data_IF_984912260319
#
_entry.id   IF_984912260319
#
_cell.length_a   1.000
_cell.length_b   1.000
_cell.length_c   1.000
_cell.angle_alpha   90.00
_cell.angle_beta   90.00
_cell.angle_gamma   90.00
#
_symmetry.space_group_name_H-M   'P 1'
#
loop_
_entity.id
_entity.type
_entity.pdbx_description
1 polymer ?
#
# COMPACT_ATOMS: atom_id res chain seq x y z
N UNK A 1 6.83 2.18 17.70
CA UNK A 1 6.35 3.67 17.51
C UNK A 1 5.05 3.55 19.22
N UNK A 2 4.23 2.74 19.15
CA UNK A 2 2.87 3.09 20.62
C UNK A 2 3.98 2.59 21.61
N UNK A 3 4.54 1.33 21.33
CA UNK A 3 5.50 1.08 22.56
C UNK A 3 6.74 2.44 23.43
N UNK A 4 6.92 3.03 22.37
CA UNK A 4 8.00 4.05 23.16
C UNK A 4 6.88 5.39 23.41
N UNK A 5 5.73 5.10 22.75
CA UNK A 5 4.74 6.33 24.08
C UNK A 5 4.27 5.54 25.23
N UNK A 6 4.04 4.14 25.33
CA UNK A 6 3.32 3.88 26.27
C UNK A 6 4.95 3.82 27.29
N UNK A 7 5.74 3.54 27.24
CA UNK A 7 7.25 3.54 27.57
C UNK A 7 7.44 4.60 28.48
N UNK A 8 7.09 6.16 27.49
CA UNK A 8 7.59 7.48 27.53
C UNK A 8 6.77 8.06 28.63
N UNK A 9 5.02 7.77 28.98
CA UNK A 9 4.30 7.85 29.57
C UNK A 9 3.96 6.83 30.74
N UNK A 10 4.79 5.62 31.00
CA UNK A 10 5.03 4.94 32.21
C UNK A 10 4.92 5.51 33.23
N UNK A 11 4.07 4.65 34.41
CA UNK A 11 4.33 5.78 35.56
C UNK A 11 5.57 5.92 36.13
N UNK A 12 6.46 7.06 36.80
CA UNK A 12 7.59 7.00 37.38
C UNK A 12 7.40 7.56 38.38
N UNK A 13 7.05 6.63 39.45
CA UNK A 13 6.89 7.19 41.07
C UNK A 13 7.95 8.09 41.57
N UNK A 14 9.37 7.24 41.05
CA UNK A 14 10.90 8.64 41.53
C UNK A 14 10.75 9.79 40.38
N UNK A 15 9.94 10.18 39.68
CA UNK A 15 10.44 11.00 38.95
C UNK A 15 8.73 12.29 39.15
N UNK A 16 7.86 11.86 38.96
CA UNK A 16 6.76 12.54 39.13
C UNK A 16 5.98 13.36 40.90
N UNK A 17 5.75 14.20 40.87
CA UNK A 17 4.61 14.12 41.85
C UNK A 17 3.48 13.82 41.75
N UNK A 18 2.49 13.64 42.82
CA UNK A 18 1.06 12.72 43.02
C UNK A 18 0.32 13.66 41.82
N UNK A 19 -0.20 14.59 40.90
CA UNK A 19 -0.62 14.64 40.02
C UNK A 19 0.02 14.54 38.58
N UNK A 20 1.40 14.82 38.56
CA UNK A 20 2.21 14.22 37.61
C UNK A 20 1.74 12.97 37.45
N UNK A 21 1.90 11.28 38.22
CA UNK A 21 1.95 10.58 38.16
C UNK A 21 0.65 10.18 37.88
N UNK A 22 -0.48 10.84 37.97
CA UNK A 22 -2.13 10.36 37.98
C UNK A 22 -2.07 10.81 36.21
N UNK A 23 -1.90 12.09 36.18
CA UNK A 23 -1.55 12.22 34.87
C UNK A 23 -1.16 11.54 33.55
N UNK A 24 0.34 11.02 33.89
CA UNK A 24 0.86 10.01 33.23
C UNK A 24 -0.05 8.75 33.14
N UNK A 25 -0.71 8.25 34.19
CA UNK A 25 -1.60 7.23 34.09
C UNK A 25 -2.95 7.09 33.59
N UNK A 26 -3.37 8.16 33.30
CA UNK A 26 -4.74 8.92 32.65
C UNK A 26 -4.20 8.87 31.05
N UNK A 27 -2.81 9.09 31.23
CA UNK A 27 -2.58 8.97 29.48
C UNK A 27 -1.94 7.75 29.00
N UNK A 28 -1.41 6.97 29.57
CA UNK A 28 -1.02 5.53 29.80
C UNK A 28 -2.27 4.35 29.08
N UNK A 29 -3.27 4.87 30.49
CA UNK A 29 -4.11 3.88 30.15
C UNK A 29 -5.23 4.34 28.95
N UNK A 30 -5.48 5.83 28.32
CA UNK A 30 -6.02 5.95 27.36
C UNK A 30 -5.30 5.58 26.40
N UNK A 31 -3.97 5.73 25.97
CA UNK A 31 -3.22 5.19 24.63
C UNK A 31 -3.11 3.92 24.67
N UNK A 32 -2.84 2.21 25.58
CA UNK A 32 -3.24 1.15 25.74
C UNK A 32 -4.33 0.52 25.54
N UNK A 33 -5.81 1.61 26.05
CA UNK A 33 -6.95 1.13 25.52
C UNK A 33 -7.04 1.37 23.78
N UNK A 34 -6.75 2.50 23.50
CA UNK A 34 -7.06 2.94 21.97
C UNK A 34 -5.91 1.98 21.33
N UNK A 35 -4.73 1.99 21.57
CA UNK A 35 -4.12 1.32 20.22
C UNK A 35 -4.06 -0.28 21.08
N UNK A 36 -4.94 -0.72 21.74
CA UNK A 36 -5.12 -2.12 22.40
C UNK A 36 -4.84 -3.50 20.88
N UNK A 37 -5.95 -3.13 19.84
CA UNK A 37 -5.52 -4.11 18.47
C UNK A 37 -5.31 -3.45 17.55
N UNK A 38 -4.38 -2.51 17.23
CA UNK A 38 -3.74 -2.09 16.39
C UNK A 38 -3.34 -2.56 15.66
N UNK A 39 -2.43 -3.96 16.27
CA UNK A 39 -1.80 -5.05 15.65
C UNK A 39 -2.86 -5.72 14.66
N UNK A 40 -3.96 -5.81 15.04
CA UNK A 40 -4.88 -6.99 14.66
C UNK A 40 -5.41 -6.38 12.89
N UNK A 41 -5.10 -4.64 13.01
CA UNK A 41 -6.09 -4.14 11.45
C UNK A 41 -4.80 -3.86 10.99
N UNK A 42 -5.50 -4.86 9.74
CA UNK A 42 -4.63 -4.43 7.96
C UNK A 42 -4.48 -2.78 7.47
N UNK A 43 -5.69 -2.15 8.30
CA UNK A 43 -5.18 -0.71 7.44
C UNK A 43 -3.88 0.03 7.99
N UNK A 44 -3.17 -0.87 9.61
CA UNK A 44 -2.49 -0.08 10.03
C UNK A 44 -1.05 -1.14 10.26
N UNK A 45 -1.22 -2.06 9.77
CA UNK A 45 -0.49 -3.49 9.71
C UNK A 45 0.42 -3.67 8.10
N UNK A 46 -0.44 -3.13 7.22
CA UNK A 46 -0.06 -3.62 5.58
C UNK A 46 1.31 -2.10 5.21
N UNK A 47 0.52 -0.84 5.52
CA UNK A 47 1.32 -0.17 5.38
C UNK A 47 3.26 -0.04 6.25
N UNK A 48 3.29 -0.50 7.37
CA UNK A 48 4.28 -0.96 8.38
C UNK A 48 4.85 -1.78 7.73
N UNK A 49 4.30 -3.02 7.14
CA UNK A 49 5.25 -3.89 6.34
C UNK A 49 5.47 -3.35 5.24
N UNK A 50 5.62 -3.01 4.39
CA UNK A 50 5.34 -2.12 3.28
C UNK A 50 6.54 -1.41 3.48
N UNK A 51 6.46 0.00 4.44
CA UNK A 51 7.80 0.39 4.91
C UNK A 51 9.03 -0.13 5.44
N UNK A 52 10.11 0.22 4.42
CA UNK A 52 11.47 -0.53 4.68
C UNK A 52 12.27 -0.26 5.60
N UNK A 53 11.79 0.58 6.35
CA UNK A 53 12.32 1.14 7.92
C UNK A 53 11.76 0.01 8.97
N UNK A 54 10.70 -0.14 9.09
CA UNK A 54 9.96 -0.89 10.25
C UNK A 54 9.63 -2.15 9.60
N UNK A 55 9.00 -2.68 8.27
CA UNK A 55 8.61 -3.87 8.20
C UNK A 55 8.14 -4.86 9.24
N UNK A 56 8.53 -6.31 9.24
CA UNK A 56 8.13 -6.91 10.70
C UNK A 56 8.71 -6.94 12.00
N UNK A 57 9.57 -5.52 11.92
CA UNK A 57 10.40 -5.72 13.09
C UNK A 57 9.79 -4.93 14.35
N UNK A 58 8.82 -4.45 13.94
CA UNK A 58 8.40 -3.58 15.03
C UNK A 58 6.90 -4.05 15.67
N UNK A 59 6.78 -4.88 15.63
CA UNK A 59 5.42 -5.89 16.18
C UNK A 59 5.68 -6.33 17.40
N UNK A 60 4.93 -6.19 18.70
CA UNK A 60 5.12 -6.58 20.36
C UNK A 60 5.66 -8.08 20.02
N UNK A 61 4.65 -9.10 19.39
CA UNK A 61 5.18 -9.90 19.26
C UNK A 61 5.55 -10.98 17.58
N UNK A 62 5.94 -12.13 17.63
CA UNK A 62 6.33 -12.66 16.42
C UNK A 62 4.92 -13.35 15.62
N UNK A 63 4.19 -14.01 16.50
CA UNK A 63 2.56 -14.22 16.01
C UNK A 63 1.71 -13.12 15.00
N UNK A 64 1.69 -11.61 15.92
CA UNK A 64 1.36 -10.19 15.25
C UNK A 64 2.39 -10.23 13.69
N UNK A 65 3.46 -10.25 13.85
CA UNK A 65 4.55 -9.72 12.96
C UNK A 65 4.19 -11.12 11.25
N UNK A 66 3.99 -12.00 12.08
CA UNK A 66 3.75 -13.36 10.69
C UNK A 66 2.23 -13.11 10.43
N UNK A 67 1.07 -12.41 11.43
CA UNK A 67 -0.14 -12.39 11.24
C UNK A 67 -0.04 -10.94 9.68
N UNK A 68 0.67 -10.37 10.52
CA UNK A 68 0.89 -8.99 9.48
C UNK A 68 0.95 -9.20 8.08
N UNK A 69 2.22 -10.15 7.41
CA UNK A 69 3.14 -10.58 6.71
C UNK A 69 2.03 -11.23 6.39
N UNK A 70 1.23 -12.01 6.75
CA UNK A 70 0.05 -12.78 5.98
C UNK A 70 -0.99 -12.22 5.54
N UNK A 71 -1.64 -10.94 5.99
CA UNK A 71 -2.02 -10.02 5.28
C UNK A 71 -1.60 -9.26 4.56
N UNK A 72 -0.50 -8.82 4.56
CA UNK A 72 0.10 -7.83 3.43
C UNK A 72 0.32 -8.92 2.01
N UNK A 73 0.85 -10.23 2.20
CA UNK A 73 1.08 -11.14 0.99
C UNK A 73 -0.47 -11.24 0.17
N UNK A 74 -1.80 -11.26 1.26
CA UNK A 74 -2.91 -11.91 0.93
C UNK A 74 -3.30 -10.58 -0.29
N UNK A 75 -3.01 -9.41 0.37
CA UNK A 75 -3.57 -7.83 -0.17
C UNK A 75 -2.72 -7.43 -1.45
N UNK A 76 -1.41 -8.03 -1.48
CA UNK A 76 -0.69 -8.23 -2.74
C UNK A 76 -1.24 -9.09 -3.58
N UNK A 77 -1.27 -10.35 -3.63
CA UNK A 77 -2.17 -11.44 -4.50
C UNK A 77 -3.23 -10.58 -5.29
N UNK A 78 -4.18 -9.75 -4.77
CA UNK A 78 -5.71 -9.42 -4.79
C UNK A 78 -4.56 -8.14 -5.68
N UNK A 79 -3.88 -7.23 -5.41
CA UNK A 79 -2.99 -6.29 -6.18
C UNK A 79 -2.55 -6.56 -7.70
N UNK A 80 -2.05 -7.61 -7.24
CA UNK A 80 -1.28 -8.22 -8.74
C UNK A 80 -2.72 -8.61 -9.62
N UNK A 81 -3.91 -9.71 -9.17
CA UNK A 81 -4.68 -9.82 -10.19
C UNK A 81 -5.60 -8.81 -10.55
N UNK A 82 -5.90 -7.93 -9.93
CA UNK A 82 -6.51 -6.72 -10.95
C UNK A 82 -5.77 -5.85 -11.75
N UNK A 83 -4.25 -5.52 -11.57
CA UNK A 83 -3.56 -4.67 -12.83
C UNK A 83 -3.65 -6.13 -13.71
N UNK A 84 -3.52 -7.48 -13.76
CA UNK A 84 -3.92 -8.47 -14.88
C UNK A 84 -5.01 -8.31 -15.59
N UNK A 85 -6.25 -8.04 -14.53
CA UNK A 85 -6.94 -8.02 -15.49
C UNK A 85 -7.60 -6.50 -16.77
N UNK A 86 -7.01 -5.58 -15.68
CA UNK A 86 -6.80 -4.19 -16.61
C UNK A 86 -6.16 -4.56 -17.82
N UNK A 87 -4.95 -5.05 -17.84
CA UNK A 87 -4.32 -4.95 -19.05
C UNK A 87 -4.96 -5.96 -20.42
N UNK A 88 -6.23 -6.94 -19.64
CA UNK A 88 -6.61 -7.56 -20.89
C UNK A 88 -7.95 -6.71 -21.30
N UNK A 89 -8.65 -5.63 -20.65
CA UNK A 89 -9.37 -4.82 -21.16
C UNK A 89 -8.37 -3.79 -22.38
N UNK A 90 -7.42 -3.57 -22.82
CA UNK A 90 -7.02 -2.10 -23.48
C UNK A 90 -6.72 -2.72 -24.62
N UNK A 91 -6.86 -3.85 -25.07
CA UNK A 91 -6.24 -4.26 -26.23
C UNK A 91 -7.35 -4.75 -27.35
N UNK A 92 -8.57 -4.50 -27.21
CA UNK A 92 -9.39 -4.58 -28.27
C UNK A 92 -9.52 -3.13 -28.58
N UNK A 93 -8.37 -2.61 -29.75
CA UNK A 93 -8.40 -1.59 -30.81
C UNK A 93 -8.06 -2.68 -32.17
N UNK A 94 -9.41 -2.70 -33.21
CA UNK A 94 -9.29 -2.86 -34.27
C UNK A 94 -8.75 -2.40 -35.06
N UNK A 95 -7.45 -2.61 -35.20
CA UNK A 95 -6.25 -2.81 -36.58
C UNK A 95 -6.16 -3.63 -38.03
N UNK A 96 -7.49 -3.73 -38.66
CA UNK A 96 -7.57 -3.99 -39.76
C UNK A 96 -6.01 -3.96 -40.84
N UNK A 97 -5.36 -4.62 -40.51
CA UNK A 97 -4.10 -4.94 -41.15
C UNK A 97 -3.82 -5.81 -41.45
N UNK A 98 -4.22 -6.23 -42.64
CA UNK A 98 -4.28 -7.67 -43.32
C UNK A 98 -2.44 -7.79 -43.88
N UNK A 99 -1.97 -8.14 -43.03
CA UNK A 99 -0.78 -9.01 -43.12
C UNK A 99 -1.56 -10.64 -44.26
N UNK A 100 -0.44 -10.86 -45.19
CA UNK A 100 -0.90 -11.67 -45.70
C UNK A 100 -0.77 -13.53 -45.30
N UNK A 101 -1.88 -14.23 -45.30
CA UNK A 101 -1.39 -15.03 -44.08
C UNK A 101 -0.43 -15.91 -45.33
N UNK A 102 0.56 -16.49 -44.60
CA UNK A 102 1.54 -17.60 -44.56
C UNK A 102 0.46 -18.88 -44.88
N UNK A 103 0.56 -19.62 -45.62
CA UNK A 103 0.09 -21.06 -45.34
C UNK A 103 1.49 -22.37 -44.46
N UNK A 104 0.60 -22.20 -43.43
CA UNK A 104 1.92 -22.62 -42.16
C UNK A 104 1.70 -24.50 -42.90
N UNK A 105 2.72 -24.86 -43.55
CA UNK A 105 3.29 -25.99 -43.79
C UNK A 105 3.06 -27.27 -42.83
N UNK A 106 2.15 -28.41 -43.10
CA UNK A 106 1.92 -29.34 -41.92
C UNK A 106 3.53 -29.99 -41.91
N UNK A 107 3.85 -29.75 -40.29
CA UNK A 107 4.86 -30.57 -40.10
C UNK A 107 5.98 -29.76 -39.19
N UNK A 108 5.23 -28.45 -38.85
CA UNK A 108 6.60 -26.98 -38.02
C UNK A 108 6.97 -28.34 -36.75
N UNK A 109 8.69 -28.49 -36.85
CA UNK A 109 8.55 -28.97 -35.37
C UNK A 109 8.95 -27.85 -34.03
N UNK A 110 8.60 -26.74 -34.73
CA UNK A 110 8.26 -25.18 -33.66
C UNK A 110 6.75 -25.59 -33.24
N UNK A 111 5.75 -26.11 -34.07
CA UNK A 111 4.35 -25.86 -33.44
C UNK A 111 3.86 -26.79 -31.91
N UNK A 112 4.65 -27.57 -31.79
CA UNK A 112 4.45 -28.38 -30.38
C UNK A 112 5.48 -27.32 -29.29
N UNK A 113 6.53 -26.79 -29.74
CA UNK A 113 7.56 -25.54 -28.45
C UNK A 113 6.32 -24.57 -28.26
N UNK A 114 5.92 -24.15 -29.64
CA UNK A 114 5.04 -22.65 -29.23
C UNK A 114 3.81 -22.80 -28.50
N UNK A 115 3.09 -24.70 -28.92
CA UNK A 115 1.85 -25.00 -28.00
C UNK A 115 2.22 -24.97 -26.70
N UNK A 116 3.82 -25.18 -26.36
CA UNK A 116 4.09 -25.51 -24.76
C UNK A 116 4.34 -24.22 -24.55
N UNK A 117 4.82 -23.11 -24.90
CA UNK A 117 5.08 -21.73 -24.68
C UNK A 117 3.74 -21.20 -23.99
N UNK A 118 2.66 -21.33 -24.90
CA UNK A 118 1.36 -20.82 -24.67
C UNK A 118 0.80 -21.43 -23.57
N UNK A 119 0.75 -22.58 -23.14
CA UNK A 119 0.60 -23.58 -22.01
C UNK A 119 1.40 -22.94 -20.40
N UNK A 120 2.66 -22.61 -20.97
CA UNK A 120 3.40 -22.29 -19.72
C UNK A 120 2.70 -20.87 -19.50
N UNK A 121 2.82 -20.12 -20.33
CA UNK A 121 1.98 -18.85 -20.01
C UNK A 121 0.67 -18.37 -19.96
N UNK A 122 -0.42 -19.57 -20.05
CA UNK A 122 -1.39 -19.70 -19.14
C UNK A 122 -1.12 -20.02 -18.15
N UNK A 123 -0.61 -21.51 -17.60
CA UNK A 123 -0.08 -21.42 -16.20
C UNK A 123 0.56 -20.50 -15.45
N UNK A 124 1.06 -19.16 -16.03
CA UNK A 124 1.74 -18.17 -14.89
C UNK A 124 0.82 -17.09 -14.78
N UNK A 125 -0.47 -17.53 -15.27
CA UNK A 125 -1.42 -16.48 -14.95
C UNK A 125 -2.30 -16.82 -13.95
N UNK A 126 -2.31 -18.18 -13.48
CA UNK A 126 -3.21 -19.30 -12.18
C UNK A 126 -2.63 -18.20 -11.13
N UNK A 127 -3.91 -18.03 -10.30
CA UNK A 127 -3.53 -17.40 -8.90
C UNK A 127 -2.77 -17.90 -7.83
N UNK A 128 -2.31 -19.08 -8.39
CA UNK A 128 -0.89 -19.96 -7.25
C UNK A 128 0.33 -19.24 -7.73
N UNK A 129 0.20 -19.19 -9.21
CA UNK A 129 1.19 -18.46 -9.79
C UNK A 129 1.88 -17.14 -8.78
N UNK A 130 0.96 -16.12 -9.01
CA UNK A 130 0.96 -15.42 -8.08
C UNK A 130 1.31 -15.15 -6.79
N UNK A 131 0.80 -15.90 -6.20
CA UNK A 131 0.85 -16.86 -4.69
C UNK A 131 2.60 -16.81 -4.41
N UNK A 132 2.81 -18.15 -5.13
CA UNK A 132 4.22 -18.27 -5.30
C UNK A 132 5.25 -17.09 -5.50
N UNK A 133 5.01 -16.09 -6.37
CA UNK A 133 6.11 -14.80 -6.97
C UNK A 133 5.93 -14.36 -5.49
N UNK A 134 4.88 -13.58 -4.95
CA UNK A 134 4.66 -12.87 -4.03
C UNK A 134 5.26 -13.13 -2.54
N UNK A 135 5.06 -14.52 -2.65
CA UNK A 135 5.66 -15.21 -1.62
C UNK A 135 7.37 -15.16 -1.86
N UNK A 136 7.54 -15.36 -2.71
CA UNK A 136 9.20 -15.50 -3.17
C UNK A 136 9.86 -13.54 -2.65
N UNK A 137 8.63 -13.00 -3.05
CA UNK A 137 9.34 -11.40 -3.39
C UNK A 137 9.53 -10.87 -1.81
N UNK A 138 8.47 -11.68 -1.09
CA UNK A 138 7.90 -11.26 0.43
C UNK A 138 9.22 -11.57 0.91
N UNK A 139 9.99 -13.06 0.74
CA UNK A 139 11.02 -13.67 1.99
C UNK A 139 11.89 -12.43 1.64
N UNK A 140 12.10 -12.73 -0.13
CA UNK A 140 13.73 -11.41 -0.47
C UNK A 140 13.57 -9.96 0.89
N UNK A 141 12.32 -9.44 0.47
CA UNK A 141 12.22 -8.19 0.93
C UNK A 141 12.12 -8.08 2.28
N UNK A 142 11.50 -8.72 3.28
CA UNK A 142 12.12 -9.01 4.83
C UNK A 142 13.46 -9.75 5.09
N UNK A 143 14.06 -10.36 4.42
CA UNK A 143 15.79 -10.53 4.35
C UNK A 143 16.29 -9.24 4.29
N UNK A 144 15.77 -8.32 3.28
CA UNK A 144 16.78 -7.18 3.47
C UNK A 144 17.21 -6.43 4.90
N UNK A 145 18.33 -5.77 4.98
CA UNK A 145 18.37 -5.26 5.95
C UNK A 145 17.21 -3.94 6.27
N UNK A 146 17.21 -3.40 7.32
CA UNK A 146 16.01 -2.45 7.48
C UNK A 146 16.76 -1.21 6.93
N UNK A 147 15.86 -0.40 6.10
CA UNK A 147 16.56 1.31 6.00
C UNK A 147 16.54 2.43 6.43
N UNK A 148 17.38 2.91 7.18
CA UNK A 148 17.66 3.95 8.32
C UNK A 148 16.14 4.40 7.98
N UNK A 149 15.70 4.98 9.52
CA UNK A 149 14.69 6.23 9.78
C UNK A 149 14.70 7.05 9.54
N UNK A 150 15.75 7.95 8.97
CA UNK A 150 15.64 9.29 8.11
C UNK A 150 15.57 9.02 6.95
N UNK A 151 16.09 8.02 6.22
CA UNK A 151 15.58 7.77 4.74
C UNK A 151 13.77 7.50 4.35
N UNK A 152 13.91 8.10 3.14
CA UNK A 152 13.00 8.26 2.39
C UNK A 152 12.19 6.88 2.01
N UNK A 153 11.19 6.23 2.57
CA UNK A 153 10.85 4.82 1.40
C UNK A 153 9.73 4.78 0.55
N UNK A 154 9.44 6.04 0.11
CA UNK A 154 8.89 6.46 -1.38
C UNK A 154 9.90 6.34 -2.43
N UNK A 155 11.30 7.01 -1.92
CA UNK A 155 12.21 6.97 -2.71
C UNK A 155 13.17 5.19 -3.17
N UNK A 156 13.32 5.40 -1.82
CA UNK A 156 13.69 3.59 -2.11
C UNK A 156 12.50 2.58 -2.89
N UNK A 157 11.72 2.72 -3.01
CA UNK A 157 10.60 1.62 -3.75
C UNK A 157 10.75 2.59 -5.00
N UNK A 158 11.00 3.44 -5.44
CA UNK A 158 11.33 4.16 -6.78
C UNK A 158 12.49 3.68 -7.80
N UNK A 159 13.56 3.49 -6.38
CA UNK A 159 14.97 3.40 -7.02
C UNK A 159 15.36 2.31 -6.51
N UNK A 160 14.82 1.36 -6.12
CA UNK A 160 14.82 -0.26 -6.18
C UNK A 160 13.81 -1.44 -5.67
N UNK A 161 12.78 -1.09 -4.78
CA UNK A 161 11.47 -1.74 -5.01
C UNK A 161 10.74 -2.33 -6.06
N UNK A 162 10.60 -1.09 -7.31
CA UNK A 162 10.02 -1.64 -8.16
C UNK A 162 10.63 -2.21 -9.54
N UNK A 163 11.79 -2.84 -8.91
CA UNK A 163 12.59 -3.75 -10.11
C UNK A 163 13.01 -4.78 -9.67
N UNK A 164 12.71 -4.95 -7.91
CA UNK A 164 13.04 -6.41 -7.31
C UNK A 164 12.05 -6.58 -6.87
N UNK A 165 10.91 -6.33 -6.87
CA UNK A 165 9.76 -6.60 -5.71
C UNK A 165 8.33 -5.95 -6.78
N UNK A 166 8.41 -5.65 -7.97
CA UNK A 166 7.33 -6.14 -8.21
C UNK A 166 5.86 -5.78 -8.36
N UNK A 167 5.45 -7.26 -8.06
CA UNK A 167 3.90 -7.46 -7.35
C UNK A 167 3.96 -6.43 -5.76
N UNK A 168 5.08 -6.35 -4.74
CA UNK A 168 4.73 -5.60 -3.66
C UNK A 168 5.28 -4.18 -3.80
N UNK A 169 5.32 -3.65 -5.20
CA UNK A 169 5.68 -2.40 -5.29
C UNK A 169 4.00 -1.42 -5.42
N UNK A 170 2.98 -2.38 -6.24
CA UNK A 170 1.94 -2.05 -6.07
C UNK A 170 1.02 -1.67 -4.85
N UNK A 171 1.25 -2.38 -3.99
CA UNK A 171 0.84 -2.53 -2.81
C UNK A 171 1.79 -1.17 -2.12
N UNK A 172 2.70 -1.41 -2.25
CA UNK A 172 3.63 -0.15 -1.38
C UNK A 172 3.04 1.16 -1.97
N UNK A 173 2.82 1.70 -2.78
CA UNK A 173 2.54 2.51 -3.95
C UNK A 173 1.05 2.83 -3.38
N UNK A 174 0.50 2.17 -2.91
CA UNK A 174 -1.63 1.94 -2.35
C UNK A 174 -1.07 2.47 -0.80
N UNK A 175 -0.43 1.70 0.21
CA UNK A 175 -0.36 1.63 1.23
C UNK A 175 0.78 3.50 1.68
N UNK A 176 1.62 3.60 0.78
CA UNK A 176 2.40 4.35 1.64
C UNK A 176 2.15 5.93 0.98
N UNK A 177 1.13 6.00 -0.09
CA UNK A 177 0.96 7.60 -0.42
C UNK A 177 -0.16 7.49 0.52
N UNK A 178 -1.01 7.07 1.12
CA UNK A 178 -1.73 7.50 2.17
C UNK A 178 -1.43 8.41 3.38
N UNK A 179 -2.01 9.51 3.68
CA UNK A 179 -1.52 10.19 4.44
C UNK A 179 -2.05 10.09 5.91
N UNK A 180 -1.06 9.74 6.46
CA UNK A 180 -1.10 9.69 8.07
C UNK A 180 -1.88 10.19 8.83
N UNK A 181 -2.72 11.39 8.32
CA UNK A 181 -3.67 12.47 9.06
C UNK A 181 -4.27 13.22 8.42
N UNK A 182 -5.89 13.03 9.20
CA UNK A 182 -6.84 13.92 8.13
C UNK A 182 -7.22 15.26 7.85
N UNK A 183 -5.19 16.39 8.11
CA UNK A 183 -5.27 17.44 8.35
C UNK A 183 -5.31 17.78 6.65
N UNK A 184 -4.66 17.00 6.21
CA UNK A 184 -4.89 17.53 4.61
C UNK A 184 -6.35 17.81 3.78
N UNK A 185 -7.40 16.53 4.36
CA UNK A 185 -8.75 16.98 4.02
C UNK A 185 -9.31 17.62 4.78
N UNK A 186 -9.42 17.95 5.74
CA UNK A 186 -9.56 19.07 6.82
C UNK A 186 -9.27 20.16 6.12
N UNK A 187 -8.36 20.53 5.60
CA UNK A 187 -7.90 21.61 4.94
C UNK A 187 -8.80 21.83 3.73
N UNK A 188 -8.92 20.98 2.82
CA UNK A 188 -9.33 21.10 1.47
C UNK A 188 -10.85 21.27 2.06
N UNK A 189 -11.67 20.81 3.17
CA UNK A 189 -13.03 20.90 3.67
C UNK A 189 -13.17 22.32 4.29
N UNK A 190 -12.11 22.72 4.61
CA UNK A 190 -12.52 24.07 5.13
C UNK A 190 -12.12 25.33 4.17
N UNK A 191 -11.18 24.97 3.03
CA UNK A 191 -11.63 26.13 1.77
C UNK A 191 -12.44 25.52 1.03
N UNK A 192 -13.32 24.56 1.05
CA UNK A 192 -14.28 24.28 0.26
C UNK A 192 -16.11 25.03 0.91
N UNK A 193 -15.83 25.29 2.03
CA UNK A 193 -16.57 25.83 3.07
C UNK A 193 -16.56 27.42 3.03
N UNK A 194 -15.17 27.93 2.34
CA UNK A 194 -15.15 29.31 2.18
C UNK A 194 -15.36 29.59 0.89
N UNK A 195 -15.20 28.63 -0.22
CA UNK A 195 -15.98 28.63 -1.65
C UNK A 195 -16.91 28.38 -2.07
N UNK A 196 -17.51 27.41 -1.30
CA UNK A 196 -19.12 27.21 -1.14
C UNK A 196 -20.00 28.37 -0.24
N UNK A 197 -19.65 29.60 0.11
CA UNK A 197 -20.59 30.60 1.18
C UNK A 197 -21.94 30.63 0.21
N UNK A 198 -22.83 31.55 1.15
CA UNK A 198 -23.88 31.41 0.88
C UNK A 198 -24.08 32.71 0.07
N UNK A 199 -22.93 33.41 -0.13
CA UNK A 199 -23.22 34.22 -1.74
C UNK A 199 -22.92 33.56 -3.09
N UNK A 200 -22.10 32.37 -3.30
CA UNK A 200 -22.41 30.76 -4.10
C UNK A 200 -23.02 29.72 -4.21
N UNK A 201 -24.22 30.23 -3.62
CA UNK A 201 -25.23 28.95 -3.49
C UNK A 201 -25.72 28.27 -4.66
N UNK A 202 -25.64 28.85 -5.45
CA UNK A 202 -26.17 28.86 -6.84
C UNK A 202 -25.38 27.82 -7.85
N UNK A 203 -24.02 27.85 -7.35
CA UNK A 203 -22.98 27.04 -8.03
C UNK A 203 -23.11 25.56 -8.23
N UNK A 204 -23.38 25.27 -9.47
CA UNK A 204 -23.17 23.71 -9.77
C UNK A 204 -22.33 22.91 -9.37
N UNK A 205 -21.94 21.94 -8.45
CA UNK A 205 -21.24 20.29 -8.24
C UNK A 205 -20.60 20.39 -9.08
N UNK A 206 -20.31 20.26 -10.15
CA UNK A 206 -19.06 20.58 -11.17
C UNK A 206 -18.10 21.36 -11.38
N UNK A 207 -18.74 22.69 -10.84
CA UNK A 207 -17.76 23.76 -10.99
C UNK A 207 -17.36 24.09 -9.73
N UNK A 208 -18.00 23.17 -8.37
CA UNK A 208 -17.70 23.66 -7.15
C UNK A 208 -16.51 22.49 -7.45
N UNK A 209 -16.34 21.40 -7.67
CA UNK A 209 -15.37 20.77 -7.21
C UNK A 209 -13.87 21.24 -8.56
N UNK A 210 -14.49 21.89 -9.69
CA UNK A 210 -12.82 22.22 -9.90
C UNK A 210 -12.50 23.61 -9.57
N UNK A 211 -13.15 24.39 -9.00
CA UNK A 211 -12.94 25.31 -7.76
C UNK A 211 -12.09 25.04 -6.80
N UNK A 212 -12.16 24.21 -6.20
CA UNK A 212 -11.89 23.26 -5.36
C UNK A 212 -10.47 22.55 -5.43
N UNK A 213 -10.58 21.80 -6.75
CA UNK A 213 -9.11 20.85 -7.24
C UNK A 213 -8.14 22.15 -7.66
N UNK A 214 -8.51 23.36 -8.22
CA UNK A 214 -7.80 24.23 -8.88
C UNK A 214 -7.32 25.14 -7.51
N UNK A 215 -7.91 25.19 -6.52
CA UNK A 215 -7.40 26.05 -5.11
C UNK A 215 -6.61 25.28 -4.79
N UNK A 216 -6.64 24.24 -4.50
CA UNK A 216 -5.86 23.24 -3.80
C UNK A 216 -4.10 22.81 -4.65
N UNK A 217 -4.30 22.62 -5.70
CA UNK A 217 -3.50 22.92 -6.84
C UNK A 217 -2.62 23.56 -7.55
N UNK A 218 -2.86 24.54 -7.16
CA UNK A 218 -2.42 25.82 -7.89
C UNK A 218 -1.98 26.52 -6.53
N UNK A 219 -0.43 25.76 -6.16
CA UNK A 219 0.16 26.64 -4.65
C UNK A 219 1.26 26.50 -5.12
#
# INVERSE_FOLDING_TARGET
>A
MIDILLDFYSPKPEEDNELGAEFRQLVYDGLAHYFEDIENNETYTNPTIFDPRFKNLVFTMPSKANQAVRFAKAEAVKVAHKANDNDNETHETDTDTEEPKRKVAKGNFWAKHDSKSVKINKKAKSSDHFKDCVDSEMRKYLSLPKLDRLSCPIAWWKNVGQYQFPYLFECAKKYLCQPATSVPSERVFSKAGYILNKKRASLGKPVANMLITLHHNLK
#
